data_IF_676688620534
#
_entry.id   IF_676688620534
#
_cell.length_a   1.000
_cell.length_b   1.000
_cell.length_c   1.000
_cell.angle_alpha   90.00
_cell.angle_beta   90.00
_cell.angle_gamma   90.00
#
_symmetry.space_group_name_H-M   'P 1'
#
loop_
_entity.id
_entity.type
_entity.pdbx_description
1 polymer ?
#
# COMPACT_ATOMS: atom_id res chain seq x y z
N UNK A 1 16.41 8.85 22.99
CA UNK A 1 14.92 9.13 23.62
C UNK A 1 13.69 8.16 23.40
N UNK A 2 13.45 8.27 24.38
CA UNK A 2 12.21 7.13 24.42
C UNK A 2 11.13 7.46 23.44
N UNK A 3 10.48 6.45 22.64
CA UNK A 3 9.61 7.12 21.65
C UNK A 3 8.27 6.70 22.54
N UNK A 4 7.65 8.06 23.15
CA UNK A 4 6.29 8.25 23.41
C UNK A 4 5.06 7.06 22.56
N UNK A 5 4.91 6.57 23.26
CA UNK A 5 3.21 5.53 23.13
C UNK A 5 2.44 6.42 23.01
N UNK A 6 1.74 7.43 21.84
CA UNK A 6 0.45 7.54 21.93
C UNK A 6 -0.55 6.56 21.66
N UNK A 7 -1.09 6.31 23.20
CA UNK A 7 -2.28 5.65 23.43
C UNK A 7 -3.50 6.00 22.57
N UNK A 8 -3.80 5.35 21.17
CA UNK A 8 -5.06 4.71 20.61
C UNK A 8 -5.32 3.64 21.00
N UNK A 9 -6.78 3.31 21.19
CA UNK A 9 -7.21 2.45 21.13
C UNK A 9 -6.73 1.01 21.15
N UNK A 10 -6.75 0.18 22.47
CA UNK A 10 -6.21 -1.07 22.39
C UNK A 10 -6.68 -1.66 20.92
N UNK A 11 -5.92 -2.48 19.91
CA UNK A 11 -5.77 -3.68 19.23
C UNK A 11 -4.46 -3.37 19.02
N UNK A 12 -3.61 -4.34 18.90
CA UNK A 12 -2.09 -4.80 18.79
C UNK A 12 -2.08 -4.73 17.25
N UNK A 13 -2.37 -3.31 16.88
CA UNK A 13 -1.42 -4.29 15.44
C UNK A 13 0.39 -3.72 15.93
N UNK A 14 0.70 -4.71 16.01
CA UNK A 14 2.38 -4.76 15.76
C UNK A 14 2.35 -4.00 14.67
N UNK A 15 2.88 -2.54 14.86
CA UNK A 15 3.67 -1.64 13.17
C UNK A 15 4.57 -2.01 13.32
N UNK A 16 5.52 -3.43 13.26
CA UNK A 16 6.39 -3.62 13.14
C UNK A 16 7.20 -2.23 12.73
N UNK A 17 7.92 -1.65 13.76
CA UNK A 17 8.99 -0.52 13.48
C UNK A 17 9.44 -0.60 12.14
N UNK A 18 9.20 0.43 11.02
CA UNK A 18 10.23 0.90 9.48
C UNK A 18 11.58 0.98 9.87
N UNK A 19 12.02 0.99 11.33
CA UNK A 19 13.48 1.27 12.31
C UNK A 19 14.04 -0.08 12.02
N UNK A 20 13.71 -1.29 11.93
CA UNK A 20 14.27 -2.41 11.98
C UNK A 20 14.55 -3.12 10.50
N UNK A 21 13.87 -2.50 9.57
CA UNK A 21 14.17 -2.64 8.11
C UNK A 21 14.50 -1.53 7.27
N UNK A 22 15.70 -0.83 7.54
CA UNK A 22 16.20 -0.08 6.75
C UNK A 22 17.05 -1.09 5.81
N UNK A 23 17.27 -1.01 4.41
CA UNK A 23 17.74 -1.63 3.85
C UNK A 23 19.40 -1.13 3.73
N UNK A 24 20.22 -0.14 4.32
CA UNK A 24 21.44 0.67 4.72
C UNK A 24 21.80 -0.81 5.49
N UNK A 25 20.62 -0.55 6.66
CA UNK A 25 21.58 -1.80 8.14
C UNK A 25 21.53 -2.89 6.82
N UNK A 26 20.78 -3.86 6.82
CA UNK A 26 20.54 -4.67 6.03
C UNK A 26 22.37 -4.89 5.21
N UNK A 27 22.38 -3.98 4.47
CA UNK A 27 23.34 -3.80 3.55
C UNK A 27 24.68 -4.25 4.76
N UNK A 28 25.48 -3.62 5.39
CA UNK A 28 26.25 -3.34 6.63
C UNK A 28 26.60 -4.92 7.18
N UNK A 29 25.36 -5.67 7.17
CA UNK A 29 25.58 -6.82 7.73
C UNK A 29 26.12 -7.92 7.21
N UNK A 30 27.38 -8.10 6.91
CA UNK A 30 28.05 -9.50 6.00
C UNK A 30 27.88 -10.25 6.27
N UNK A 31 26.63 -11.14 7.01
CA UNK A 31 26.07 -12.39 7.19
C UNK A 31 25.53 -12.92 5.92
N UNK A 32 25.21 -14.06 5.76
CA UNK A 32 24.96 -15.02 4.90
C UNK A 32 23.47 -14.75 4.97
N UNK A 33 23.12 -13.65 4.01
CA UNK A 33 21.86 -12.76 3.91
C UNK A 33 20.81 -14.33 2.72
N UNK A 34 21.53 -14.89 1.70
CA UNK A 34 20.57 -15.57 1.34
C UNK A 34 20.42 -17.18 1.44
N UNK A 35 19.14 -17.20 2.43
CA UNK A 35 18.78 -18.42 3.35
C UNK A 35 18.11 -19.40 2.45
N UNK A 36 18.26 -20.87 2.38
CA UNK A 36 16.81 -21.52 1.71
C UNK A 36 15.71 -21.14 2.03
N UNK A 37 15.11 -20.46 3.40
CA UNK A 37 13.91 -20.17 3.69
C UNK A 37 13.49 -19.05 3.39
N UNK A 38 14.42 -18.27 3.58
CA UNK A 38 14.35 -16.59 2.72
C UNK A 38 14.29 -16.69 0.69
N UNK A 39 14.78 -17.93 0.34
CA UNK A 39 14.03 -17.92 -0.88
C UNK A 39 13.02 -18.61 -1.31
N UNK A 40 12.63 -19.98 -0.44
CA UNK A 40 11.48 -20.03 -0.41
C UNK A 40 10.28 -19.17 -0.31
N UNK A 41 10.63 -18.47 0.76
CA UNK A 41 9.25 -17.16 0.67
C UNK A 41 9.28 -16.15 0.29
N UNK A 42 10.64 -16.06 -0.41
CA UNK A 42 10.43 -14.80 -1.66
C UNK A 42 9.77 -15.80 -2.97
N UNK A 43 10.47 -16.91 -3.35
CA UNK A 43 9.16 -17.59 -4.09
C UNK A 43 7.95 -17.80 -4.02
N UNK A 44 7.40 -17.99 -3.01
CA UNK A 44 5.81 -17.69 -2.40
C UNK A 44 5.25 -16.86 -1.91
N UNK A 45 5.92 -15.32 -2.27
CA UNK A 45 5.55 -13.80 -2.28
C UNK A 45 5.52 -13.70 -3.76
N UNK A 46 6.48 -13.95 -3.91
CA UNK A 46 6.30 -13.68 -5.87
C UNK A 46 5.58 -14.48 -6.24
N UNK A 47 5.07 -15.76 -6.11
CA UNK A 47 4.23 -16.55 -7.21
C UNK A 47 2.37 -16.01 -6.45
N UNK A 48 2.68 -15.58 -5.25
CA UNK A 48 0.94 -14.84 -4.74
C UNK A 48 0.91 -13.78 -5.32
N UNK A 49 1.79 -12.76 -5.18
CA UNK A 49 1.52 -11.70 -5.80
C UNK A 49 1.44 -11.31 -7.69
N UNK A 50 2.01 -12.79 -7.84
CA UNK A 50 1.94 -12.80 -9.21
C UNK A 50 0.24 -13.22 -9.94
N UNK A 51 -0.18 -14.56 -9.22
CA UNK A 51 -1.74 -14.44 -8.76
C UNK A 51 -2.81 -13.74 -8.96
N UNK A 52 -2.21 -12.41 -7.54
CA UNK A 52 -3.18 -11.55 -7.47
C UNK A 52 -3.25 -10.64 -8.79
N UNK A 53 -1.96 -10.52 -9.30
CA UNK A 53 -2.25 -9.50 -10.65
C UNK A 53 -2.52 -10.28 -12.07
N UNK A 54 -2.74 -11.63 -12.57
CA UNK A 54 -2.65 -12.29 -13.52
C UNK A 54 -3.98 -12.76 -13.16
N UNK A 55 -4.50 -13.63 -11.90
CA UNK A 55 -5.29 -14.43 -11.65
C UNK A 55 -7.16 -13.01 -11.51
N UNK A 56 -6.65 -12.40 -10.17
CA UNK A 56 -7.70 -10.99 -9.79
C UNK A 56 -7.61 -10.01 -10.58
N UNK A 57 -6.10 -9.29 -10.72
CA UNK A 57 -6.60 -8.08 -10.90
C UNK A 57 -7.27 -7.62 -12.36
N UNK A 58 -6.02 -8.93 -13.47
CA UNK A 58 -6.96 -8.52 -14.78
C UNK A 58 -8.36 -9.31 -15.15
N UNK A 59 -8.55 -10.63 -14.45
CA UNK A 59 -10.10 -10.92 -14.79
C UNK A 59 -10.62 -9.65 -14.57
N UNK A 60 -10.95 -8.71 -13.01
CA UNK A 60 -11.95 -7.85 -12.59
C UNK A 60 -11.34 -6.66 -13.52
N UNK A 61 -10.56 -6.27 -14.22
CA UNK A 61 -10.23 -4.79 -15.29
C UNK A 61 -11.21 -6.25 -16.35
N UNK A 62 -11.08 -6.88 -17.25
CA UNK A 62 -11.69 -7.45 -17.97
C UNK A 62 -13.05 -6.80 -17.69
N UNK A 63 -14.00 -7.25 -17.00
CA UNK A 63 -14.99 -6.66 -16.04
C UNK A 63 -15.71 -5.36 -16.30
N UNK A 64 -14.77 -4.76 -15.27
CA UNK A 64 -14.51 -3.05 -15.34
C UNK A 64 -14.63 -2.33 -17.29
N UNK A 65 -14.00 -3.30 -17.75
CA UNK A 65 -13.50 -2.55 -19.37
C UNK A 65 -14.94 -3.04 -20.00
N UNK A 66 -15.89 -3.57 -19.73
CA UNK A 66 -17.25 -4.63 -20.40
C UNK A 66 -18.11 -4.11 -20.13
N UNK A 67 -18.11 -3.66 -19.00
CA UNK A 67 -19.28 -2.32 -18.26
C UNK A 67 -18.97 -1.02 -18.59
N UNK A 68 -17.97 0.14 -18.71
CA UNK A 68 -17.50 1.06 -19.50
C UNK A 68 -17.84 1.09 -20.88
N UNK A 69 -17.21 -0.28 -21.45
CA UNK A 69 -16.96 -0.04 -23.19
C UNK A 69 -15.76 0.85 -23.56
N UNK A 70 -15.26 0.31 -24.60
CA UNK A 70 -14.14 1.02 -25.70
C UNK A 70 -14.42 2.14 -25.13
N UNK A 71 -13.24 3.14 -24.42
CA UNK A 71 -13.14 4.40 -24.23
C UNK A 71 -14.13 5.31 -23.90
N UNK A 72 -14.86 4.93 -22.67
CA UNK A 72 -16.22 5.25 -21.96
C UNK A 72 -17.76 5.56 -22.48
N UNK A 73 -17.48 5.17 -23.65
CA UNK A 73 -19.13 5.14 -24.60
C UNK A 73 -20.12 4.44 -23.54
N UNK A 74 -19.64 3.15 -23.13
CA UNK A 74 -21.35 2.71 -22.36
C UNK A 74 -21.65 3.29 -20.95
N UNK A 75 -20.90 4.14 -20.23
CA UNK A 75 -21.39 5.11 -19.30
C UNK A 75 -22.43 5.70 -19.53
N UNK A 76 -22.86 6.06 -20.80
CA UNK A 76 -24.16 6.48 -21.03
C UNK A 76 -25.30 5.81 -21.22
N UNK A 77 -25.12 4.44 -21.17
CA UNK A 77 -26.13 3.73 -21.27
C UNK A 77 -26.39 2.77 -19.99
N UNK A 78 -25.46 2.46 -19.08
CA UNK A 78 -25.02 1.60 -17.67
C UNK A 78 -25.97 1.87 -16.54
N UNK A 79 -26.92 0.68 -16.53
CA UNK A 79 -27.79 0.87 -14.97
C UNK A 79 -27.31 1.34 -14.22
N UNK A 80 -27.98 1.88 -12.73
CA UNK A 80 -27.15 2.19 -11.62
C UNK A 80 -26.37 1.58 -10.96
N UNK A 81 -27.53 -0.10 -10.95
CA UNK A 81 -26.60 -1.09 -10.28
C UNK A 81 -25.42 -1.68 -10.94
N UNK A 82 -25.36 -1.38 -12.52
CA UNK A 82 -24.21 -1.98 -13.18
C UNK A 82 -23.21 -1.12 -12.81
N UNK A 83 -23.47 0.25 -12.85
CA UNK A 83 -22.67 1.06 -12.30
C UNK A 83 -21.48 1.32 -10.76
N UNK A 84 -22.41 0.25 -9.91
CA UNK A 84 -21.99 0.51 -8.75
C UNK A 84 -21.09 -0.98 -8.91
N UNK A 85 -21.50 -1.76 -9.21
CA UNK A 85 -20.84 -2.77 -9.87
C UNK A 85 -19.31 -2.56 -10.61
N UNK A 86 -19.54 -1.98 -11.48
CA UNK A 86 -18.34 -1.20 -12.43
C UNK A 86 -17.14 -0.82 -10.79
N UNK A 87 -17.61 0.78 -10.41
CA UNK A 87 -16.55 0.82 -9.02
C UNK A 87 -16.13 0.12 -7.87
N UNK A 88 -16.68 -1.37 -7.93
CA UNK A 88 -16.82 -1.77 -7.11
C UNK A 88 -15.24 -2.58 -7.62
N UNK A 89 -15.55 -3.25 -8.52
CA UNK A 89 -14.61 -3.97 -9.72
C UNK A 89 -13.10 -3.26 -9.78
N UNK A 90 -13.15 -2.18 -10.01
CA UNK A 90 -12.38 -1.24 -10.54
C UNK A 90 -11.44 -1.25 -9.33
N UNK A 91 -12.36 -0.73 -8.09
CA UNK A 91 -11.71 -0.32 -7.01
C UNK A 91 -11.01 -1.94 -6.40
N UNK A 92 -11.36 -3.02 -6.74
CA UNK A 92 -10.46 -4.13 -5.99
C UNK A 92 -9.35 -4.53 -7.32
N UNK A 93 -9.79 -4.14 -8.86
CA UNK A 93 -8.85 -4.83 -9.43
C UNK A 93 -7.57 -3.33 -9.47
N UNK A 94 -7.76 -2.22 -9.09
CA UNK A 94 -6.64 -1.51 -8.44
C UNK A 94 -5.61 -1.92 -7.01
N UNK A 95 -6.46 -2.69 -5.87
CA UNK A 95 -5.98 -2.83 -5.51
C UNK A 95 -5.01 -4.62 -5.56
N UNK A 96 -5.19 -5.00 -5.87
CA UNK A 96 -4.92 -6.50 -6.44
C UNK A 96 -3.78 -6.23 -7.59
N UNK A 97 -4.16 -5.04 -8.54
CA UNK A 97 -2.56 -4.71 -9.13
C UNK A 97 -1.53 -4.34 -8.31
N UNK A 98 -1.95 -3.16 -7.35
CA UNK A 98 -1.06 -2.97 -7.37
C UNK A 98 0.02 -3.79 -5.63
N UNK A 99 -1.14 -4.51 -5.05
CA UNK A 99 -0.67 -5.39 -4.03
C UNK A 99 0.16 -6.21 -4.56
N UNK A 100 -0.16 -6.84 -5.63
CA UNK A 100 0.44 -7.86 -6.19
C UNK A 100 2.02 -7.51 -6.94
N UNK A 101 1.89 -6.32 -7.19
CA UNK A 101 3.12 -5.73 -7.78
C UNK A 101 4.22 -5.78 -6.32
N UNK A 102 3.58 -5.05 -5.35
CA UNK A 102 4.51 -4.76 -4.52
C UNK A 102 4.68 -6.15 -3.61
N UNK A 103 3.93 -7.19 -3.62
CA UNK A 103 4.38 -8.52 -3.45
C UNK A 103 5.74 -9.49 -4.09
N UNK A 104 5.36 -9.05 -5.57
CA UNK A 104 6.33 -9.58 -6.29
C UNK A 104 7.59 -9.10 -5.59
N UNK A 105 7.78 -7.62 -5.91
CA UNK A 105 9.06 -6.65 -5.61
C UNK A 105 9.67 -7.15 -4.28
N UNK A 106 9.01 -7.28 -2.85
CA UNK A 106 9.08 -7.86 -1.78
C UNK A 106 9.43 -9.74 -2.14
N UNK A 107 9.23 -10.29 -2.84
CA UNK A 107 9.44 -11.33 -3.05
C UNK A 107 10.68 -11.64 -3.99
N UNK A 108 10.91 -10.43 -4.77
CA UNK A 108 12.47 -10.57 -5.34
C UNK A 108 13.61 -10.08 -4.37
N UNK A 109 13.18 -9.38 -3.65
CA UNK A 109 14.13 -8.84 -2.45
C UNK A 109 14.59 -9.66 -1.08
N UNK A 110 13.33 -10.96 -0.88
CA UNK A 110 13.51 -11.54 -0.44
C UNK A 110 14.99 -12.82 -1.14
N UNK A 111 14.39 -13.32 -2.18
CA UNK A 111 15.05 -13.96 -3.01
C UNK A 111 17.14 -13.71 -2.95
N UNK A 112 16.96 -12.45 -2.77
CA UNK A 112 18.17 -11.56 -2.24
C UNK A 112 19.03 -11.56 -1.27
N UNK A 113 17.94 -11.80 0.07
CA UNK A 113 18.37 -12.26 1.34
C UNK A 113 17.67 -10.27 1.93
N UNK A 114 17.05 -9.80 1.26
CA UNK A 114 16.17 -8.80 1.72
C UNK A 114 14.85 -8.70 2.12
N UNK A 115 14.91 -8.14 3.85
CA UNK A 115 13.46 -7.74 4.44
C UNK A 115 13.39 -6.38 4.16
N UNK A 116 11.95 -6.93 2.85
CA UNK A 116 11.40 -5.73 2.64
C UNK A 116 9.50 -5.37 3.36
N UNK A 117 9.63 -3.99 3.83
CA UNK A 117 8.14 -4.62 4.71
C UNK A 117 6.96 -4.41 3.86
N UNK A 118 5.82 -4.91 4.46
CA UNK A 118 4.71 -4.82 3.59
C UNK A 118 3.95 -3.61 3.20
N UNK A 119 3.54 -3.53 1.84
CA UNK A 119 3.10 -2.41 1.76
C UNK A 119 1.65 -1.61 1.65
N UNK A 120 0.72 -3.58 1.69
CA UNK A 120 -0.78 -3.35 1.65
C UNK A 120 -1.00 -4.05 3.18
N UNK A 121 -2.28 -3.87 3.91
CA UNK A 121 -2.83 -4.66 4.95
C UNK A 121 -4.25 -4.38 4.49
N UNK A 122 -4.91 -5.34 3.99
CA UNK A 122 -6.14 -4.62 4.12
C UNK A 122 -6.94 -3.46 4.05
N UNK A 123 -6.55 -2.86 3.18
CA UNK A 123 -7.45 -1.50 2.93
C UNK A 123 -8.65 -1.23 3.12
N UNK A 124 -9.12 -1.81 2.64
CA UNK A 124 -10.91 -1.82 2.71
C UNK A 124 -11.45 -2.22 3.36
N UNK A 125 -10.89 -2.80 4.76
CA UNK A 125 -11.83 -2.52 5.95
C UNK A 125 -11.78 -1.27 6.78
N UNK A 126 -11.20 -0.65 6.31
CA UNK A 126 -10.67 0.58 7.25
C UNK A 126 -12.04 1.23 7.66
N UNK A 127 -12.29 0.89 8.86
CA UNK A 127 -13.61 2.21 9.47
C UNK A 127 -13.49 3.78 9.28
N UNK A 128 -12.14 4.54 8.73
CA UNK A 128 -11.67 5.81 8.59
C UNK A 128 -10.97 5.86 7.60
N UNK A 129 -10.65 7.29 7.29
CA UNK A 129 -9.81 7.54 5.99
C UNK A 129 -7.95 7.43 6.46
N UNK A 130 -8.10 7.97 7.89
CA UNK A 130 -6.54 7.77 8.22
C UNK A 130 -6.45 6.36 8.18
N UNK A 131 -7.24 5.75 9.04
CA UNK A 131 -7.00 3.81 9.01
C UNK A 131 -6.68 3.80 7.21
N UNK A 132 -7.49 3.68 6.77
CA UNK A 132 -6.82 3.43 5.23
C UNK A 132 -5.36 3.58 4.66
N UNK A 133 -5.05 5.00 4.97
CA UNK A 133 -3.57 5.59 4.95
C UNK A 133 -2.63 4.84 5.36
N UNK A 134 -2.98 4.26 6.66
CA UNK A 134 -2.01 3.02 7.19
C UNK A 134 -2.29 1.98 6.91
N UNK A 135 -3.06 1.55 6.09
CA UNK A 135 -2.99 0.22 5.08
C UNK A 135 -2.60 -0.09 3.73
N UNK A 136 -2.89 1.28 3.40
CA UNK A 136 -2.81 1.32 1.52
C UNK A 136 -1.31 2.10 1.66
N UNK A 137 -0.20 1.34 0.43
CA UNK A 137 0.86 1.82 0.43
C UNK A 137 1.48 2.38 1.50
N UNK A 138 1.97 1.64 2.61
CA UNK A 138 2.36 2.15 3.65
C UNK A 138 3.71 2.78 3.75
N UNK A 139 4.41 2.43 2.86
CA UNK A 139 6.25 2.69 2.65
C UNK A 139 5.86 4.32 2.15
N UNK A 140 5.24 4.56 1.53
CA UNK A 140 5.00 5.85 0.67
C UNK A 140 4.26 7.00 1.95
N UNK A 141 3.44 6.42 2.45
CA UNK A 141 2.33 6.98 3.32
C UNK A 141 3.71 7.25 4.66
N UNK A 142 4.73 6.67 5.07
CA UNK A 142 5.50 6.95 6.07
C UNK A 142 5.86 7.66 5.65
N UNK A 143 7.04 7.84 4.32
CA UNK A 143 7.46 8.71 3.98
C UNK A 143 7.12 10.49 3.37
N UNK A 144 6.05 10.28 3.34
CA UNK A 144 5.32 11.52 2.93
C UNK A 144 4.62 12.09 4.79
N UNK A 145 4.46 11.25 5.56
CA UNK A 145 4.58 11.90 7.36
C UNK A 145 5.87 12.56 7.49
N UNK A 146 6.83 11.13 7.41
CA UNK A 146 7.73 11.64 7.83
C UNK A 146 9.15 12.76 7.33
N UNK A 147 8.84 12.60 6.16
CA UNK A 147 9.59 13.80 5.18
C UNK A 147 8.93 15.13 4.87
N UNK A 148 7.67 15.22 4.31
CA UNK A 148 7.02 16.58 4.75
C UNK A 148 6.22 16.55 5.14
N UNK A 149 5.02 15.84 5.65
CA UNK A 149 4.11 16.12 7.10
C UNK A 149 4.79 17.20 8.40
N UNK A 150 5.06 16.03 9.17
CA UNK A 150 5.77 16.45 10.16
C UNK A 150 6.92 17.52 10.30
N UNK A 151 7.81 17.47 9.13
CA UNK A 151 8.99 18.99 9.43
C UNK A 151 7.75 20.38 9.13
N UNK A 152 6.55 20.07 8.17
CA UNK A 152 6.12 21.03 8.24
C UNK A 152 4.77 21.57 8.85
N UNK A 153 4.68 20.73 10.40
CA UNK A 153 4.40 21.21 12.02
C UNK A 153 3.34 20.28 11.76
N UNK A 154 3.04 19.31 10.90
CA UNK A 154 2.05 18.41 11.59
C UNK A 154 0.92 19.15 11.44
N UNK A 155 0.10 18.42 12.72
CA UNK A 155 -1.19 18.78 13.02
C UNK A 155 -0.98 19.82 14.07
N UNK A 156 0.13 20.25 15.08
CA UNK A 156 0.44 21.29 15.71
C UNK A 156 0.60 23.22 15.66
N UNK A 157 0.31 23.30 14.07
CA UNK A 157 -0.47 24.62 13.68
C UNK A 157 -1.77 24.86 13.28
N UNK A 158 -2.57 24.58 13.94
CA UNK A 158 -4.07 24.75 13.93
C UNK A 158 -4.53 24.17 12.35
N UNK A 159 -6.21 24.32 12.16
CA UNK A 159 -6.72 23.89 11.21
C UNK A 159 -6.09 24.10 9.73
N UNK A 160 -5.74 25.38 9.61
CA UNK A 160 -5.48 25.86 8.22
C UNK A 160 -4.01 25.12 7.80
N UNK A 161 -3.57 25.62 8.60
CA UNK A 161 -1.98 24.69 8.07
C UNK A 161 -2.17 23.31 7.97
N UNK A 162 -3.00 22.67 8.94
CA UNK A 162 -2.55 20.88 8.92
C UNK A 162 -3.91 20.72 7.43
N UNK A 163 -4.59 21.70 7.16
CA UNK A 163 -5.44 21.62 5.39
C UNK A 163 -4.23 21.93 4.24
N UNK A 164 -3.34 23.01 4.64
CA UNK A 164 -2.21 22.99 3.81
C UNK A 164 -0.90 22.22 3.34
N UNK A 165 -0.87 21.53 4.54
CA UNK A 165 0.00 20.36 4.46
C UNK A 165 -0.72 19.33 4.08
N UNK A 166 -1.69 19.13 4.15
CA UNK A 166 -2.47 17.66 3.42
C UNK A 166 -2.33 18.11 1.97
N UNK A 167 -3.00 19.39 1.87
CA UNK A 167 -2.56 19.49 0.28
C UNK A 167 -1.11 19.07 -0.35
N UNK A 168 -0.57 19.87 0.31
CA UNK A 168 1.21 19.74 -0.24
C UNK A 168 1.73 18.31 -0.60
N UNK A 169 1.01 17.19 0.41
CA UNK A 169 1.28 15.81 0.51
C UNK A 169 0.71 15.22 -0.78
N UNK A 170 -0.80 15.73 -1.10
CA UNK A 170 -1.84 15.02 -2.26
C UNK A 170 -0.89 15.87 -3.86
N UNK A 171 -0.45 16.74 -3.95
CA UNK A 171 0.43 17.74 -4.83
C UNK A 171 1.41 16.52 -4.83
N UNK A 172 1.99 16.75 -4.45
CA UNK A 172 3.47 16.06 -4.07
C UNK A 172 2.88 14.20 -4.43
N UNK A 173 1.74 13.76 -4.61
CA UNK A 173 1.37 12.35 -5.11
C UNK A 173 1.18 12.02 -6.57
N UNK A 174 0.35 13.46 -6.84
CA UNK A 174 0.71 13.42 -8.16
C UNK A 174 -0.61 14.15 -8.87
#
# INVERSE_FOLDING_TARGET
PTAESTQYGKQDYTVVPIEGLDLADQLHDGQNRCTLAKAQRGAELFVFGLAKKVILADSIGALWTDIIGAGGVGLANVSTPLAWLGIIAYSLQLYFDFAGYSEMSNGLAALLGFDCPANFNLPYISGSITEFWRRWHITLSGWFRDYIYIPLGGNRKGAARQLFNMFLVWAATG
#
